data_IF_675388529510
#
_entry.id   IF_675388529510
#
_cell.length_a   1.000
_cell.length_b   1.000
_cell.length_c   1.000
_cell.angle_alpha   90.00
_cell.angle_beta   90.00
_cell.angle_gamma   90.00
#
_symmetry.space_group_name_H-M   'P 1'
#
loop_
_entity.id
_entity.type
_entity.pdbx_description
1 polymer ?
#
# COMPACT_ATOMS: atom_id res chain seq x y z
N UNK A 1 14.98 3.47 30.10
CA UNK A 1 13.62 3.96 29.93
C UNK A 1 12.83 3.22 29.04
N UNK A 2 13.58 2.47 27.72
CA UNK A 2 12.85 1.78 26.83
C UNK A 2 12.53 0.28 27.74
N UNK A 3 12.90 0.02 28.62
CA UNK A 3 12.18 -1.53 29.56
C UNK A 3 11.21 -1.18 30.18
N UNK A 4 10.68 -0.14 30.20
CA UNK A 4 9.39 -0.06 31.23
C UNK A 4 8.55 0.56 30.39
N UNK A 5 8.85 0.74 29.39
CA UNK A 5 7.43 0.39 28.34
C UNK A 5 6.53 -0.71 27.83
N UNK A 6 7.15 -1.80 28.12
CA UNK A 6 6.16 -2.55 27.31
C UNK A 6 4.91 -3.48 28.42
N UNK A 7 5.47 -3.08 29.53
CA UNK A 7 4.04 -3.02 30.46
C UNK A 7 3.12 -2.27 30.84
N UNK A 8 2.78 -0.94 30.38
CA UNK A 8 2.11 -0.23 30.85
C UNK A 8 1.15 0.41 29.73
N UNK A 9 -0.14 0.92 29.03
CA UNK A 9 -0.93 1.47 28.29
C UNK A 9 -0.14 2.74 28.69
N UNK A 10 0.27 3.63 27.80
CA UNK A 10 0.60 5.30 27.77
C UNK A 10 -0.06 5.60 26.70
N UNK A 11 -1.34 7.07 26.65
CA UNK A 11 -1.27 7.64 25.84
C UNK A 11 -0.07 8.30 25.29
N UNK A 12 0.13 7.91 23.53
CA UNK A 12 1.38 9.20 23.44
C UNK A 12 0.65 10.18 22.67
N UNK A 13 0.97 11.95 23.32
CA UNK A 13 0.10 12.64 22.60
C UNK A 13 1.66 12.98 21.71
N UNK A 14 1.93 13.09 20.79
CA UNK A 14 2.78 13.58 19.12
C UNK A 14 2.93 14.49 20.09
N UNK A 15 3.88 15.53 20.54
CA UNK A 15 3.97 17.19 20.78
C UNK A 15 5.13 17.37 19.88
N UNK A 16 5.15 17.91 19.15
CA UNK A 16 6.35 18.51 18.11
C UNK A 16 6.63 20.07 19.22
N UNK A 17 7.68 19.38 19.25
CA UNK A 17 8.75 20.61 20.43
C UNK A 17 9.53 20.92 19.38
N UNK A 18 10.25 20.88 18.41
CA UNK A 18 11.51 20.99 17.76
C UNK A 18 11.27 21.75 16.00
N UNK A 19 12.40 22.82 16.35
CA UNK A 19 12.06 23.46 14.76
C UNK A 19 12.71 22.30 13.99
N UNK A 20 13.68 21.25 13.75
CA UNK A 20 14.09 20.65 13.24
C UNK A 20 13.09 19.44 12.52
N UNK A 21 12.40 18.96 13.38
CA UNK A 21 11.16 18.11 13.24
C UNK A 21 10.26 18.31 12.03
N UNK A 22 10.21 20.11 12.39
CA UNK A 22 9.17 21.06 11.35
C UNK A 22 9.55 21.30 9.87
N UNK A 23 11.01 21.43 10.05
CA UNK A 23 11.71 21.36 8.81
C UNK A 23 12.12 20.19 7.84
N UNK A 24 12.05 19.09 8.67
CA UNK A 24 11.68 17.93 8.21
C UNK A 24 10.69 17.87 7.15
N UNK A 25 9.11 17.83 8.24
CA UNK A 25 8.02 18.06 7.61
C UNK A 25 8.03 18.62 6.23
N UNK A 26 8.46 20.28 5.89
CA UNK A 26 8.80 21.26 5.13
C UNK A 26 9.56 20.59 3.78
N UNK A 27 10.39 19.94 4.05
CA UNK A 27 11.17 19.07 2.91
C UNK A 27 10.56 17.78 2.22
N UNK A 28 9.95 17.32 3.07
CA UNK A 28 9.13 16.02 2.80
C UNK A 28 7.97 16.29 1.99
N UNK A 29 7.54 17.16 2.26
CA UNK A 29 6.15 17.80 1.65
C UNK A 29 6.45 18.28 0.63
N UNK A 30 7.76 19.43 0.53
CA UNK A 30 7.92 19.33 -1.27
C UNK A 30 8.57 18.47 -1.70
N UNK A 31 8.79 17.85 -1.30
CA UNK A 31 9.53 16.11 -2.05
C UNK A 31 7.68 15.71 -2.42
N UNK A 32 7.13 15.31 -2.05
CA UNK A 32 5.58 14.82 -2.49
C UNK A 32 5.34 15.59 -2.84
N UNK A 33 5.26 16.98 -3.00
CA UNK A 33 4.53 18.14 -3.92
C UNK A 33 5.00 17.96 -5.63
N UNK A 34 6.64 17.97 -5.42
CA UNK A 34 7.36 17.75 -6.33
C UNK A 34 6.81 16.60 -7.25
N UNK A 35 6.80 15.44 -6.39
CA UNK A 35 6.67 14.47 -7.09
C UNK A 35 5.29 13.99 -7.80
N UNK A 36 4.00 14.58 -7.02
CA UNK A 36 2.89 14.86 -7.68
C UNK A 36 2.59 15.82 -8.52
N UNK A 37 3.40 16.83 -8.84
CA UNK A 37 3.18 17.76 -9.71
C UNK A 37 4.10 17.16 -11.28
N UNK A 38 4.88 16.17 -10.64
CA UNK A 38 5.91 15.80 -11.77
C UNK A 38 4.39 14.65 -12.72
N UNK A 39 4.39 13.57 -11.94
CA UNK A 39 3.83 12.78 -11.99
C UNK A 39 2.12 12.90 -11.85
N UNK A 40 1.74 13.74 -12.08
CA UNK A 40 0.37 14.07 -11.68
C UNK A 40 -0.46 15.16 -12.25
N UNK A 41 0.00 15.51 -13.05
CA UNK A 41 -0.70 17.43 -13.75
C UNK A 41 -1.68 16.91 -13.83
N UNK A 42 -2.46 18.00 -12.81
CA UNK A 42 -4.14 18.76 -13.19
C UNK A 42 -5.42 17.50 -13.76
N UNK A 43 -5.53 16.44 -13.72
CA UNK A 43 -6.76 15.94 -13.70
C UNK A 43 -7.29 16.13 -11.87
N UNK A 44 -7.09 16.43 -10.88
CA UNK A 44 -8.09 16.54 -9.61
C UNK A 44 -8.41 17.70 -9.37
N UNK A 45 -8.41 19.14 -10.23
CA UNK A 45 -8.65 20.33 -9.31
C UNK A 45 -10.09 20.62 -10.60
N UNK A 46 -11.15 19.72 -10.21
CA UNK A 46 -12.66 20.88 -10.69
C UNK A 46 -12.86 20.59 -12.22
N UNK A 47 -13.77 19.93 -12.57
CA UNK A 47 -14.96 19.71 -13.96
C UNK A 47 -14.35 18.94 -14.56
N UNK A 48 -14.86 17.55 -14.68
CA UNK A 48 -15.05 16.83 -16.18
C UNK A 48 -15.54 17.21 -17.34
N UNK A 49 -14.46 17.93 -17.90
CA UNK A 49 -14.74 17.97 -19.33
C UNK A 49 -14.65 16.75 -19.69
N UNK A 50 -16.03 16.33 -20.44
CA UNK A 50 -16.56 14.75 -20.72
C UNK A 50 -15.34 14.79 -22.02
N UNK A 51 -14.17 13.43 -21.78
CA UNK A 51 -13.51 12.60 -22.69
C UNK A 51 -14.09 12.59 -23.91
N UNK A 52 -13.36 13.10 -25.53
CA UNK A 52 -14.04 12.27 -26.36
C UNK A 52 -14.82 11.37 -26.33
N UNK A 53 -13.89 10.18 -25.54
CA UNK A 53 -14.26 8.75 -25.72
C UNK A 53 -16.03 8.35 -25.20
N UNK A 54 -15.50 9.07 -24.10
CA UNK A 54 -17.42 9.14 -22.81
C UNK A 54 -18.16 9.71 -23.99
N UNK A 55 -18.17 10.99 -25.09
CA UNK A 55 -18.96 11.45 -25.91
C UNK A 55 -19.55 10.29 -27.09
N UNK A 56 -18.36 9.65 -27.59
CA UNK A 56 -18.93 8.54 -28.33
C UNK A 56 -19.35 7.61 -27.69
N UNK A 57 -19.14 6.68 -26.87
CA UNK A 57 -19.71 5.71 -26.17
C UNK A 57 -21.15 6.19 -25.72
N UNK A 58 -21.42 7.24 -25.23
CA UNK A 58 -23.08 7.65 -24.82
C UNK A 58 -23.82 7.99 -26.04
N UNK A 59 -23.26 8.55 -27.50
CA UNK A 59 -23.95 8.41 -28.23
C UNK A 59 -23.91 7.05 -29.27
N UNK A 60 -23.43 5.80 -28.69
CA UNK A 60 -23.21 4.74 -29.36
C UNK A 60 -24.27 3.66 -28.16
N UNK A 61 -24.55 3.96 -27.33
CA UNK A 61 -25.98 3.75 -26.80
C UNK A 61 -27.18 4.29 -26.74
N UNK A 62 -27.21 5.51 -27.18
CA UNK A 62 -28.24 6.06 -27.85
C UNK A 62 -29.16 5.68 -29.00
N UNK A 63 -27.59 4.97 -29.79
CA UNK A 63 -28.40 4.18 -31.06
C UNK A 63 -28.10 3.05 -30.85
N UNK A 64 -28.21 2.09 -30.12
CA UNK A 64 -28.49 0.38 -29.81
C UNK A 64 -27.31 -0.08 -30.11
N UNK A 65 -26.25 -0.11 -30.49
CA UNK A 65 -25.19 -0.95 -30.99
C UNK A 65 -24.28 -1.56 -30.32
N UNK A 66 -24.24 -2.47 -30.06
CA UNK A 66 -23.96 -3.73 -29.56
C UNK A 66 -22.50 -3.29 -28.88
N UNK A 67 -21.40 -3.48 -28.17
CA UNK A 67 -20.72 -2.93 -27.06
C UNK A 67 -19.34 -3.59 -27.66
N UNK A 68 -19.12 -4.95 -28.17
CA UNK A 68 -18.06 -5.70 -28.65
C UNK A 68 -18.51 -7.07 -29.32
N UNK A 69 -17.90 -7.49 -30.29
CA UNK A 69 -17.50 -8.95 -30.59
C UNK A 69 -16.44 -9.88 -29.52
N UNK A 70 -16.66 -10.90 -28.98
CA UNK A 70 -15.82 -11.71 -28.59
C UNK A 70 -15.40 -12.32 -29.76
N UNK A 71 -13.82 -12.62 -29.99
CA UNK A 71 -13.39 -13.75 -30.30
C UNK A 71 -11.42 -13.68 -29.87
N UNK A 72 -11.51 -15.43 -29.13
CA UNK A 72 -10.64 -15.82 -28.63
C UNK A 72 -8.88 -15.68 -29.57
N UNK A 73 -7.56 -15.36 -28.94
CA UNK A 73 -6.44 -16.44 -29.54
C UNK A 73 -5.73 -16.08 -28.36
N UNK A 74 -5.59 -17.41 -27.72
CA UNK A 74 -4.17 -17.67 -26.96
C UNK A 74 -2.82 -17.92 -28.29
N UNK A 75 -2.13 -17.16 -27.50
CA UNK A 75 -0.43 -17.98 -28.19
C UNK A 75 0.27 -17.66 -26.65
N UNK A 76 0.77 -19.18 -26.64
CA UNK A 76 2.36 -19.15 -25.50
C UNK A 76 3.29 -18.87 -26.05
N UNK A 77 4.28 -18.44 -25.37
CA UNK A 77 5.63 -18.22 -25.88
C UNK A 77 6.35 -18.66 -24.55
N UNK A 78 7.38 -19.63 -24.82
CA UNK A 78 8.05 -19.92 -23.22
C UNK A 78 9.21 -18.97 -23.10
N UNK A 79 9.44 -18.68 -21.84
CA UNK A 79 10.76 -18.08 -21.99
C UNK A 79 11.65 -19.18 -21.09
N UNK A 80 13.08 -18.94 -21.38
CA UNK A 80 14.09 -20.06 -21.15
C UNK A 80 14.17 -19.73 -19.45
N UNK A 81 14.51 -20.85 -18.58
CA UNK A 81 14.67 -20.93 -17.04
C UNK A 81 16.78 -20.47 -16.72
N UNK A 82 16.11 -19.37 -15.93
CA UNK A 82 17.32 -19.30 -15.16
C UNK A 82 17.18 -18.22 -14.01
N UNK A 83 16.53 -19.10 -13.08
CA UNK A 83 15.80 -18.53 -11.93
C UNK A 83 17.30 -18.27 -10.62
N UNK A 84 17.79 -17.15 -10.74
CA UNK A 84 18.52 -17.69 -9.18
C UNK A 84 17.99 -18.90 -7.82
N UNK A 85 18.79 -19.29 -7.32
CA UNK A 85 18.15 -19.58 -5.92
C UNK A 85 18.07 -19.09 -4.54
N UNK A 86 16.33 -19.07 -4.76
CA UNK A 86 15.97 -18.05 -4.37
C UNK A 86 14.56 -17.90 -4.44
N UNK A 87 13.76 -17.97 -5.86
CA UNK A 87 12.67 -17.90 -6.27
C UNK A 87 11.82 -19.08 -6.00
N UNK A 88 12.54 -20.24 -6.24
CA UNK A 88 11.32 -21.60 -6.11
C UNK A 88 10.38 -21.35 -4.58
N UNK A 89 11.20 -21.10 -3.67
CA UNK A 89 10.51 -21.12 -2.67
C UNK A 89 9.12 -19.91 -2.48
N UNK A 90 8.89 -18.88 -3.92
CA UNK A 90 7.89 -17.86 -4.68
C UNK A 90 6.90 -18.71 -4.97
N UNK A 91 7.55 -19.92 -6.05
CA UNK A 91 6.48 -20.53 -7.18
C UNK A 91 5.54 -21.33 -6.24
N UNK A 92 5.83 -21.83 -5.23
CA UNK A 92 4.95 -23.25 -4.75
C UNK A 92 3.41 -22.41 -3.78
N UNK A 93 3.19 -21.36 -4.01
CA UNK A 93 2.13 -20.45 -3.30
C UNK A 93 1.52 -19.35 -3.73
N UNK A 94 1.24 -19.71 -5.42
CA UNK A 94 0.10 -19.05 -5.71
C UNK A 94 -1.68 -19.55 -4.68
N UNK A 95 -1.00 -20.37 -3.79
CA UNK A 95 -2.82 -20.32 -2.99
C UNK A 95 -2.92 -19.84 -1.91
N UNK A 96 -1.71 -19.52 -1.57
CA UNK A 96 -1.35 -18.76 0.14
C UNK A 96 -2.07 -17.71 0.37
N UNK A 97 -2.78 -17.36 1.43
CA UNK A 97 -3.88 -16.86 2.11
C UNK A 97 -2.95 -15.09 2.84
N UNK A 98 -3.34 -14.31 2.88
CA UNK A 98 -2.59 -12.82 3.31
C UNK A 98 -1.95 -12.90 4.42
N UNK A 99 -2.90 -13.69 5.22
CA UNK A 99 -2.54 -14.26 6.85
C UNK A 99 -1.15 -14.87 7.07
N UNK A 100 -1.33 -15.92 5.60
CA UNK A 100 0.18 -17.13 6.00
C UNK A 100 1.35 -16.04 4.91
N UNK A 101 1.37 -15.69 4.39
CA UNK A 101 2.16 -14.62 3.37
C UNK A 101 2.62 -13.97 4.53
N UNK A 102 1.35 -12.98 5.37
CA UNK A 102 2.39 -12.19 6.14
C UNK A 102 2.69 -12.55 7.23
N UNK A 103 2.73 -13.91 7.93
CA UNK A 103 3.17 -14.63 9.06
C UNK A 103 4.59 -15.18 8.40
N UNK A 104 4.63 -15.43 7.19
CA UNK A 104 6.08 -16.18 6.76
C UNK A 104 7.06 -14.44 6.55
N UNK A 105 6.37 -13.58 5.94
CA UNK A 105 6.96 -12.65 5.78
C UNK A 105 7.83 -12.13 7.03
N UNK A 106 6.67 -11.72 8.24
CA UNK A 106 7.84 -11.53 9.65
C UNK A 106 8.82 -12.34 10.09
N UNK A 107 8.47 -14.08 9.69
CA UNK A 107 9.84 -14.88 10.04
C UNK A 107 10.85 -14.38 8.69
N UNK A 108 10.69 -14.18 7.79
CA UNK A 108 11.93 -13.97 7.12
C UNK A 108 12.52 -12.64 7.29
N UNK A 109 12.15 -12.06 7.57
CA UNK A 109 12.04 -10.71 8.23
C UNK A 109 13.03 -10.85 9.37
N UNK A 110 13.16 -11.96 10.12
CA UNK A 110 13.47 -11.71 11.58
C UNK A 110 13.13 -11.08 12.59
N UNK A 111 12.00 -10.53 12.46
CA UNK A 111 10.78 -9.65 13.21
C UNK A 111 9.99 -10.62 14.13
N UNK A 112 9.83 -10.02 15.31
CA UNK A 112 8.43 -10.63 16.24
C UNK A 112 6.84 -10.42 15.77
N UNK A 113 6.06 -10.68 15.93
CA UNK A 113 4.74 -10.34 15.95
C UNK A 113 4.44 -9.35 16.41
N UNK A 114 4.99 -9.23 17.72
CA UNK A 114 5.17 -8.01 18.45
C UNK A 114 5.31 -6.54 18.21
N UNK A 115 6.60 -6.74 17.57
CA UNK A 115 7.13 -5.72 16.80
C UNK A 115 6.52 -5.44 15.76
N UNK A 116 6.03 -5.95 14.77
CA UNK A 116 5.47 -5.69 13.70
C UNK A 116 4.08 -4.96 14.06
N UNK A 117 3.40 -5.52 14.54
CA UNK A 117 1.81 -4.79 14.89
C UNK A 117 2.25 -3.79 15.46
N UNK A 118 3.26 -3.01 16.15
CA UNK A 118 3.32 -1.64 17.03
C UNK A 118 4.02 -1.24 16.36
N UNK A 119 5.02 -1.15 15.13
CA UNK A 119 5.15 -0.83 13.93
C UNK A 119 4.13 -0.45 12.84
N UNK A 120 3.29 -1.19 12.63
CA UNK A 120 2.40 -1.08 11.40
C UNK A 120 1.08 0.12 12.31
N UNK A 121 1.40 0.10 14.02
CA UNK A 121 0.22 0.62 14.69
C UNK A 121 -1.05 0.48 14.23
N UNK A 122 -1.16 -1.23 14.41
CA UNK A 122 -2.00 -1.50 14.52
C UNK A 122 -2.44 -1.98 16.28
N UNK A 123 -3.87 -2.42 17.12
CA UNK A 123 -4.22 -2.99 17.99
C UNK A 123 -3.97 -4.75 18.12
N UNK A 124 -3.46 -5.08 18.91
CA UNK A 124 -2.73 -6.30 19.13
C UNK A 124 -3.75 -7.17 18.67
N UNK A 125 -5.32 -6.81 19.40
CA UNK A 125 -6.75 -7.45 18.94
C UNK A 125 -6.63 -7.57 17.34
N UNK A 126 -6.80 -7.09 16.51
CA UNK A 126 -6.80 -6.91 15.16
C UNK A 126 -5.67 -7.91 14.44
N UNK A 127 -4.72 -7.31 15.16
CA UNK A 127 -3.66 -8.91 14.41
C UNK A 127 -3.52 -10.30 15.11
N UNK A 128 -4.65 -10.51 16.42
CA UNK A 128 -4.87 -11.31 16.48
C UNK A 128 -5.97 -12.09 16.00
N UNK A 129 -6.82 -11.47 15.34
CA UNK A 129 -7.67 -11.68 14.37
C UNK A 129 -7.27 -12.16 12.93
N UNK A 130 -6.33 -11.42 12.57
CA UNK A 130 -5.41 -11.67 11.31
C UNK A 130 -4.76 -13.46 11.46
N UNK A 131 -3.94 -13.39 12.53
CA UNK A 131 -3.31 -14.22 12.96
C UNK A 131 -4.01 -15.55 12.97
N UNK A 132 -5.04 -15.77 13.69
CA UNK A 132 -6.12 -16.55 14.21
C UNK A 132 -7.14 -17.17 13.26
N UNK A 133 -7.23 -16.17 12.01
CA UNK A 133 -7.91 -16.41 10.83
C UNK A 133 -7.36 -16.79 9.30
N UNK A 134 -7.60 -17.60 9.01
CA UNK A 134 -6.67 -17.50 7.76
C UNK A 134 -7.44 -16.96 6.44
N UNK A 135 -8.88 -16.59 6.49
CA UNK A 135 -9.47 -16.01 5.61
C UNK A 135 -10.21 -14.68 5.86
N UNK A 136 -9.52 -14.26 6.59
CA UNK A 136 -9.59 -12.69 7.03
C UNK A 136 -9.38 -12.17 6.32
N UNK A 137 -10.54 -11.04 6.32
CA UNK A 137 -9.98 -9.79 5.21
C UNK A 137 -9.19 -8.90 5.99
N UNK A 138 -8.27 -8.28 5.81
CA UNK A 138 -7.85 -6.77 6.62
C UNK A 138 -8.34 -5.56 5.21
N UNK A 139 -8.24 -4.46 5.53
CA UNK A 139 -8.55 -3.53 5.27
C UNK A 139 -7.46 -3.03 4.28
N UNK A 140 -7.45 -2.98 3.05
CA UNK A 140 -6.16 -2.00 2.14
C UNK A 140 -5.43 -1.64 3.30
N UNK A 141 -5.64 -0.09 4.07
CA UNK A 141 -5.06 0.60 4.66
C UNK A 141 -3.91 -0.50 5.69
N UNK A 142 -4.84 -1.20 5.99
CA UNK A 142 -4.01 -2.08 7.61
C UNK A 142 -2.74 -3.33 6.76
N UNK A 143 -3.44 -3.41 5.51
CA UNK A 143 -2.19 -4.47 4.60
C UNK A 143 -1.05 -3.49 4.46
N UNK A 144 -1.58 -2.13 3.82
CA UNK A 144 -0.12 -1.02 3.65
C UNK A 144 0.30 -0.85 5.05
N UNK A 145 0.00 -0.72 6.27
CA UNK A 145 0.74 -0.98 6.84
C UNK A 145 1.50 -1.89 7.63
N UNK A 146 1.42 -2.99 7.36
CA UNK A 146 2.00 -3.99 7.28
C UNK A 146 3.19 -4.57 6.00
N UNK A 147 3.15 -3.69 5.21
CA UNK A 147 4.46 -3.61 4.13
C UNK A 147 5.13 -2.61 4.60
N UNK A 148 4.44 -1.26 5.21
CA UNK A 148 5.64 -0.18 5.29
C UNK A 148 5.97 -1.41 6.98
N UNK A 149 5.64 -1.60 8.08
CA UNK A 149 6.18 -2.10 9.29
C UNK A 149 7.17 -3.22 8.74
N UNK A 150 6.76 -3.72 8.28
CA UNK A 150 7.94 -5.18 7.76
C UNK A 150 9.20 -4.30 6.23
N UNK A 151 9.05 -2.93 6.03
CA UNK A 151 10.11 -2.75 5.48
C UNK A 151 9.83 -3.33 3.75
N UNK A 152 8.99 -3.45 3.11
CA UNK A 152 8.87 -4.36 1.69
C UNK A 152 9.49 -3.45 0.91
N UNK A 153 10.40 -4.16 -0.09
CA UNK A 153 10.37 -3.86 -1.60
C UNK A 153 8.83 -2.99 -2.53
N UNK A 154 8.81 -2.35 -3.41
CA UNK A 154 7.89 -2.25 -4.32
C UNK A 154 7.15 -3.77 -4.43
N UNK A 155 7.95 -4.74 -4.86
CA UNK A 155 7.80 -5.97 -5.35
C UNK A 155 7.16 -6.64 -4.32
N UNK A 156 7.70 -6.82 -3.26
CA UNK A 156 6.96 -7.51 -2.16
C UNK A 156 5.93 -7.03 -1.69
N UNK A 157 5.77 -5.57 -1.70
CA UNK A 157 4.61 -5.17 -1.14
C UNK A 157 3.48 -5.02 -1.91
N UNK A 158 3.40 -5.15 -3.71
CA UNK A 158 2.72 -5.83 -4.31
C UNK A 158 1.90 -7.02 -4.45
N UNK A 159 3.17 -7.86 -4.08
CA UNK A 159 2.31 -9.01 -3.79
C UNK A 159 1.27 -9.26 -3.15
N UNK A 160 2.12 -8.92 -1.45
CA UNK A 160 1.19 -8.61 -0.17
C UNK A 160 -0.24 -8.52 -0.61
N UNK A 161 -0.21 -7.15 -1.31
CA UNK A 161 -1.33 -6.57 -1.53
C UNK A 161 -2.55 -7.40 -2.56
N UNK A 162 -2.05 -7.99 -3.53
CA UNK A 162 -2.50 -8.63 -4.76
C UNK A 162 -2.99 -9.90 -4.03
N UNK A 163 -2.39 -10.81 -3.10
CA UNK A 163 -2.84 -11.77 -2.08
C UNK A 163 -3.96 -11.22 -0.89
N UNK A 164 -3.97 -9.83 -0.38
CA UNK A 164 -4.99 -9.16 0.25
C UNK A 164 -6.32 -9.06 -0.90
N UNK A 165 -6.66 -9.12 -2.27
CA UNK A 165 -7.85 -8.31 -3.49
C UNK A 165 -7.34 -6.66 -3.21
N UNK A 166 -5.84 -6.28 -3.21
CA UNK A 166 -5.89 -4.85 -3.22
C UNK A 166 -4.65 -4.71 -4.24
N UNK A 167 -4.82 -3.33 -5.38
CA UNK A 167 -3.40 -2.70 -5.85
C UNK A 167 -3.52 -1.44 -5.65
N UNK A 168 -2.26 -0.95 -5.55
CA UNK A 168 -2.03 0.66 -5.50
C UNK A 168 -2.69 1.18 -6.97
N UNK A 169 -3.32 2.08 -6.80
CA UNK A 169 -3.76 2.76 -8.15
C UNK A 169 -3.27 4.05 -8.54
N UNK A 170 -2.70 4.46 -9.58
CA UNK A 170 -2.09 5.23 -9.77
C UNK A 170 -3.32 6.71 -9.80
N UNK A 171 -4.21 6.50 -10.22
CA UNK A 171 -5.58 7.40 -9.86
C UNK A 171 -5.88 7.99 -8.47
N UNK A 172 -5.39 7.48 -7.37
CA UNK A 172 -6.02 7.52 -6.34
C UNK A 172 -4.79 8.17 -5.40
N UNK A 173 -5.09 9.39 -4.64
CA UNK A 173 -4.03 10.36 -3.87
C UNK A 173 -3.62 9.81 -3.17
N UNK A 174 -4.02 8.97 -2.08
CA UNK A 174 -3.54 8.09 -0.89
C UNK A 174 -2.68 6.77 -1.79
N UNK A 175 -3.28 6.07 -2.58
CA UNK A 175 -1.85 4.84 -3.18
C UNK A 175 -0.71 5.83 -3.60
N UNK A 176 -0.77 7.03 -4.50
CA UNK A 176 0.02 7.60 -4.75
C UNK A 176 1.11 8.14 -4.09
N UNK A 177 0.49 8.75 -2.66
CA UNK A 177 1.30 9.01 -1.91
C UNK A 177 2.03 7.74 -1.24
N UNK A 178 1.63 6.85 -0.88
CA UNK A 178 2.09 5.45 0.09
C UNK A 178 2.91 4.75 -1.17
N UNK A 179 2.82 4.48 -2.78
CA UNK A 179 3.57 4.27 -3.76
C UNK A 179 5.04 4.93 -3.42
N UNK A 180 4.87 6.33 -3.52
CA UNK A 180 5.96 7.18 -3.19
C UNK A 180 7.22 6.99 -1.99
N UNK A 181 6.07 6.81 -1.02
CA UNK A 181 7.07 6.31 0.56
C UNK A 181 8.11 5.22 0.36
N UNK A 182 6.73 3.77 -0.44
CA UNK A 182 7.41 2.75 -0.72
C UNK A 182 8.86 2.34 -2.04
N UNK A 183 8.85 3.36 -2.62
CA UNK A 183 9.46 3.23 -3.93
C UNK A 183 11.02 3.87 -2.83
N UNK A 184 11.04 5.15 -2.21
CA UNK A 184 12.38 5.85 -1.61
C UNK A 184 12.01 5.28 -0.18
N UNK A 185 11.92 3.69 0.14
CA UNK A 185 12.41 3.03 1.34
C UNK A 185 12.01 3.85 2.43
N UNK A 186 11.30 4.46 2.54
CA UNK A 186 10.75 5.59 3.42
C UNK A 186 9.83 4.80 4.49
N UNK A 187 10.10 4.10 5.79
CA UNK A 187 8.77 3.29 6.09
C UNK A 187 8.30 3.51 7.51
N UNK A 188 8.85 4.79 7.81
CA UNK A 188 8.27 5.38 9.25
C UNK A 188 6.67 6.02 9.27
N UNK A 189 5.70 4.93 9.87
CA UNK A 189 4.54 5.07 9.39
C UNK A 189 3.77 6.48 9.88
N UNK A 190 4.79 7.19 11.05
CA UNK A 190 4.46 8.46 11.43
C UNK A 190 4.49 9.72 10.71
N UNK A 191 5.57 9.63 10.06
CA UNK A 191 5.70 10.47 8.71
C UNK A 191 4.81 10.19 7.60
N UNK A 192 4.53 9.11 7.20
CA UNK A 192 3.62 8.42 5.90
C UNK A 192 2.42 9.25 6.18
N UNK A 193 2.38 9.15 7.54
CA UNK A 193 0.68 9.80 8.43
C UNK A 193 0.56 11.07 8.17
N UNK A 194 1.75 11.81 8.70
CA UNK A 194 1.73 13.33 8.66
C UNK A 194 1.50 13.66 7.00
N UNK A 195 2.21 12.85 6.59
CA UNK A 195 1.61 13.42 5.24
C UNK A 195 0.41 13.37 4.19
N UNK A 196 -0.14 12.07 4.77
CA UNK A 196 -1.54 11.61 4.73
C UNK A 196 -2.71 12.56 5.10
N UNK A 197 -2.30 13.07 6.22
CA UNK A 197 -2.87 14.08 7.14
C UNK A 197 -2.63 15.24 6.18
N UNK A 198 -1.64 15.94 5.91
CA UNK A 198 -1.74 16.90 5.20
C UNK A 198 -2.45 17.27 3.81
N UNK A 199 -2.90 15.81 2.90
CA UNK A 199 -3.85 15.93 2.14
C UNK A 199 -4.78 15.74 2.50
N UNK A 200 -5.43 15.59 3.41
CA UNK A 200 -6.83 15.25 4.05
C UNK A 200 -7.49 13.55 3.81
N UNK A 201 -5.84 12.69 3.31
CA UNK A 201 -6.38 11.15 3.24
C UNK A 201 -6.45 10.34 4.34
N UNK A 202 -6.80 8.94 4.13
CA UNK A 202 -7.25 8.62 5.42
C UNK A 202 -5.77 7.81 6.10
N UNK A 203 -5.30 7.94 7.41
CA UNK A 203 -4.41 7.35 7.52
C UNK A 203 -3.93 5.99 7.68
N UNK A 204 -2.90 5.13 7.67
CA UNK A 204 -2.35 4.14 7.72
C UNK A 204 -2.66 3.68 9.63
N UNK A 205 -2.51 2.66 10.04
CA UNK A 205 -2.79 1.51 11.28
C UNK A 205 -4.55 1.70 11.52
N UNK A 206 -4.67 1.08 12.62
CA UNK A 206 -5.74 1.03 13.41
C UNK A 206 -6.06 0.46 14.75
#
# INVERSE_FOLDING_TARGET
ITDFLEDQELDVILTVYDKSAFTISRTLLGQVEDYLDQHYTDRQRGRRKLLQVEETAMRKIELGAPLFPLKSAARETAIPDSSPPGLEAWIGNLDESFSRTLLRLIDVKGKTDTEVYKRANIDRKLFSKIRSNDDYRPSKRTVIAFAVALELSPEESRDLLRRAGFALSPSVLFDVIVDFFISRGRYNIFEINEVLFTYDQPLLGG
#
